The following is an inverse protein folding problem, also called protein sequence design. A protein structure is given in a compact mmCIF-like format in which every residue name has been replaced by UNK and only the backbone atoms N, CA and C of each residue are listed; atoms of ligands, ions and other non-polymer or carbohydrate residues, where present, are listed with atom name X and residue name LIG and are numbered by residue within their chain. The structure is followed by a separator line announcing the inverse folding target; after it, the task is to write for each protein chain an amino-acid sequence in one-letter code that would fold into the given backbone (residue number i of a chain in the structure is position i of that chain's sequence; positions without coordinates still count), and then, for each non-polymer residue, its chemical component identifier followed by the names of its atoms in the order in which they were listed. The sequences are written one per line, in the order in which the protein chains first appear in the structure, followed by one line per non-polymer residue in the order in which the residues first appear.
data_IF_750632642735
#
_entry.id   IF_750632642735
#
_cell.length_a   1.000
_cell.length_b   1.000
_cell.length_c   1.000
_cell.angle_alpha   90.00
_cell.angle_beta   90.00
_cell.angle_gamma   90.00
#
_symmetry.space_group_name_H-M   'P 1'
#
loop_
_entity.id
_entity.type
_entity.pdbx_description
1 polymer ?
#
# COMPACT_ATOMS: atom_id res chain seq x y z
N UNK A 1 10.74 -9.26 -1.82
CA UNK A 1 9.38 -9.37 -2.57
C UNK A 1 9.05 -7.73 -2.92
N UNK A 2 8.43 -6.74 -1.58
CA UNK A 2 8.16 -5.83 -2.19
C UNK A 2 8.88 -5.22 -3.22
N UNK A 3 10.13 -5.00 -3.02
CA UNK A 3 10.91 -4.53 -4.34
C UNK A 3 11.00 -4.65 -5.44
N UNK A 4 10.50 -6.39 -5.69
CA UNK A 4 10.74 -7.52 -6.48
C UNK A 4 9.44 -6.88 -7.31
N UNK A 5 8.26 -6.84 -6.54
CA UNK A 5 6.97 -6.23 -7.14
C UNK A 5 6.90 -4.91 -7.61
N UNK A 6 7.53 -3.81 -6.95
CA UNK A 6 7.15 -2.64 -7.44
C UNK A 6 8.29 -2.39 -8.65
N UNK A 7 9.67 -3.14 -8.88
CA UNK A 7 10.21 -2.98 -10.06
C UNK A 7 10.24 -3.81 -11.16
N UNK A 8 9.20 -4.76 -10.64
CA UNK A 8 8.08 -5.25 -11.94
C UNK A 8 6.80 -4.59 -12.44
N UNK A 9 5.86 -3.81 -11.31
CA UNK A 9 5.04 -2.62 -11.68
C UNK A 9 5.54 -1.53 -12.67
N UNK A 10 6.59 -1.33 -11.97
CA UNK A 10 7.41 -0.07 -13.18
C UNK A 10 8.00 -1.02 -14.58
N UNK A 11 8.20 -2.15 -14.51
CA UNK A 11 8.87 -2.37 -15.78
C UNK A 11 7.65 -2.21 -16.97
N UNK A 12 8.38 -1.77 -17.78
CA UNK A 12 7.63 -2.10 -19.30
C UNK A 12 7.99 -3.81 -20.25
N UNK A 13 7.03 -4.17 -20.18
CA UNK A 13 6.94 -5.53 -20.73
C UNK A 13 7.72 -5.26 -22.22
N UNK A 14 8.32 -5.75 -22.77
CA UNK A 14 8.61 -6.09 -24.51
C UNK A 14 7.33 -6.40 -25.25
N UNK A 15 5.98 -7.56 -24.73
CA UNK A 15 5.01 -7.65 -25.06
C UNK A 15 4.19 -6.48 -25.30
N UNK A 16 3.80 -5.70 -24.77
CA UNK A 16 3.26 -4.29 -24.48
C UNK A 16 3.76 -3.57 -25.34
N UNK A 17 4.82 -3.38 -26.16
CA UNK A 17 5.12 -2.56 -26.94
C UNK A 17 5.34 -3.67 -28.56
N UNK A 18 5.55 -4.39 -28.61
CA UNK A 18 5.29 -5.76 -29.76
C UNK A 18 4.80 -7.32 -29.39
N UNK A 19 3.62 -7.21 -29.54
CA UNK A 19 2.93 -8.35 -28.87
C UNK A 19 2.90 -9.60 -29.64
N UNK A 20 3.56 -9.16 -31.03
CA UNK A 20 3.60 -10.75 -31.86
C UNK A 20 4.89 -11.28 -32.01
N UNK A 21 6.24 -10.81 -30.82
CA UNK A 21 7.46 -11.46 -30.56
C UNK A 21 8.15 -10.99 -29.16
N UNK A 22 7.18 -9.76 -28.68
CA UNK A 22 7.74 -9.84 -27.20
C UNK A 22 7.95 -10.86 -26.14
N UNK A 23 6.98 -11.49 -26.35
CA UNK A 23 7.29 -12.68 -25.44
C UNK A 23 8.19 -13.29 -25.35
N UNK A 24 8.94 -14.17 -26.42
CA UNK A 24 10.26 -14.25 -26.53
C UNK A 24 11.50 -13.93 -25.47
N UNK A 25 11.30 -12.25 -25.92
CA UNK A 25 11.95 -11.67 -25.22
C UNK A 25 11.94 -11.60 -23.48
N UNK A 26 10.72 -11.34 -23.16
CA UNK A 26 10.42 -11.38 -22.09
C UNK A 26 10.61 -12.87 -20.85
N UNK A 27 10.11 -13.93 -21.65
CA UNK A 27 10.39 -14.86 -21.18
C UNK A 27 11.92 -15.63 -20.86
N UNK A 28 12.69 -14.92 -21.95
CA UNK A 28 14.37 -15.00 -22.06
C UNK A 28 14.97 -14.16 -21.10
N UNK A 29 14.29 -13.31 -20.97
CA UNK A 29 14.49 -11.91 -19.77
C UNK A 29 14.47 -13.12 -18.51
N UNK A 30 13.54 -13.72 -18.03
CA UNK A 30 13.14 -14.06 -16.57
C UNK A 30 11.86 -13.34 -16.58
N UNK A 31 11.08 -11.96 -17.18
CA UNK A 31 10.38 -11.35 -16.67
C UNK A 31 9.02 -12.69 -16.30
N UNK A 32 8.53 -12.76 -17.33
CA UNK A 32 7.64 -13.84 -17.23
C UNK A 32 7.43 -14.55 -15.98
N UNK A 33 8.81 -15.60 -15.64
CA UNK A 33 9.00 -16.31 -14.54
C UNK A 33 9.01 -15.47 -13.02
N UNK A 34 9.35 -13.88 -12.87
CA UNK A 34 9.66 -13.59 -11.53
C UNK A 34 8.33 -12.76 -11.38
N UNK A 35 7.20 -12.22 -12.45
CA UNK A 35 5.83 -12.57 -12.44
C UNK A 35 5.05 -13.58 -11.70
N UNK A 36 5.38 -14.60 -12.42
CA UNK A 36 4.68 -15.62 -11.95
C UNK A 36 4.90 -15.85 -10.08
N UNK A 37 6.16 -16.06 -10.11
CA UNK A 37 6.86 -15.97 -8.49
C UNK A 37 6.28 -15.20 -7.88
N UNK A 38 6.07 -13.55 -7.97
CA UNK A 38 5.65 -12.65 -7.49
C UNK A 38 4.42 -12.67 -6.72
N UNK A 39 3.59 -13.06 -7.77
CA UNK A 39 2.04 -13.40 -7.88
C UNK A 39 1.51 -14.80 -7.17
N UNK A 40 2.33 -15.13 -6.87
CA UNK A 40 2.22 -17.21 -6.37
C UNK A 40 2.80 -16.13 -5.04
N UNK A 41 3.41 -15.73 -4.37
CA UNK A 41 3.54 -15.21 -3.06
C UNK A 41 2.48 -14.40 -2.25
N UNK A 42 2.39 -13.19 -3.22
CA UNK A 42 0.99 -12.20 -2.85
C UNK A 42 -0.17 -12.92 -2.66
N UNK A 43 -0.18 -14.08 -3.43
CA UNK A 43 -1.96 -14.64 -3.20
C UNK A 43 -1.44 -15.45 -2.42
N UNK A 44 -0.59 -16.14 -1.61
CA UNK A 44 -0.29 -16.99 -0.66
C UNK A 44 -0.47 -16.00 0.84
N UNK A 45 0.07 -14.86 0.66
CA UNK A 45 -0.41 -14.23 1.61
C UNK A 45 -1.25 -13.83 2.04
N UNK A 46 -2.14 -13.01 0.74
CA UNK A 46 -3.50 -13.03 0.85
C UNK A 46 -4.66 -14.24 1.56
N UNK A 47 -3.97 -15.03 0.49
CA UNK A 47 -4.86 -16.50 0.79
C UNK A 47 -5.01 -16.58 2.95
N UNK A 48 -3.77 -16.11 3.09
CA UNK A 48 -3.78 -16.81 4.54
C UNK A 48 -4.37 -15.82 5.25
N UNK A 49 -4.25 -14.34 4.91
CA UNK A 49 -5.14 -13.33 5.58
C UNK A 49 -6.54 -13.63 5.68
N UNK A 50 -7.50 -13.70 4.32
CA UNK A 50 -8.77 -14.24 4.67
C UNK A 50 -9.06 -15.11 5.28
N UNK A 51 -8.38 -16.48 5.41
CA UNK A 51 -8.63 -17.49 6.08
C UNK A 51 -8.75 -16.84 7.31
N UNK A 52 -7.71 -16.37 8.06
CA UNK A 52 -7.63 -15.94 9.10
C UNK A 52 -8.62 -14.60 9.66
N UNK A 53 -9.34 -13.80 9.01
CA UNK A 53 -10.36 -13.12 8.88
C UNK A 53 -11.60 -13.87 8.87
N UNK A 54 -11.79 -15.06 8.03
CA UNK A 54 -13.02 -15.78 8.22
C UNK A 54 -13.14 -16.78 9.23
N UNK A 55 -12.05 -17.14 9.95
CA UNK A 55 -12.07 -18.25 11.05
C UNK A 55 -12.12 -17.55 12.29
N UNK A 56 -11.68 -16.00 12.71
CA UNK A 56 -11.86 -15.30 12.98
C UNK A 56 -12.33 -13.88 12.97
N UNK A 57 -13.81 -13.79 13.08
CA UNK A 57 -14.10 -12.68 12.36
C UNK A 57 -14.40 -11.20 13.28
N UNK A 58 -13.45 -11.36 14.03
CA UNK A 58 -13.09 -10.52 15.38
C UNK A 58 -13.97 -10.28 16.24
N UNK A 59 -14.11 -11.60 17.05
CA UNK A 59 -15.38 -11.52 18.15
C UNK A 59 -14.88 -11.94 19.62
N UNK A 60 -13.71 -12.01 19.71
CA UNK A 60 -13.23 -12.64 20.74
C UNK A 60 -12.11 -11.38 21.87
N UNK A 61 -11.48 -10.40 20.85
CA UNK A 61 -10.19 -9.93 21.34
C UNK A 61 -10.66 -8.23 21.31
N UNK A 62 -11.67 -7.78 20.84
CA UNK A 62 -12.32 -6.06 20.82
C UNK A 62 -11.81 -5.27 19.96
N UNK A 63 -11.85 -6.15 18.88
CA UNK A 63 -10.92 -5.37 17.62
C UNK A 63 -11.46 -4.88 16.37
N UNK A 64 -11.66 -4.14 16.03
CA UNK A 64 -12.92 -3.01 15.26
C UNK A 64 -12.59 -3.65 13.80
N UNK A 65 -14.22 -3.72 13.49
CA UNK A 65 -13.82 -4.84 11.81
C UNK A 65 -13.13 -3.73 10.85
N UNK A 66 -12.20 -4.71 9.83
CA UNK A 66 -11.62 -3.89 9.20
C UNK A 66 -12.03 -4.12 7.96
N UNK A 67 -11.94 -2.94 7.13
CA UNK A 67 -12.34 -3.33 5.13
C UNK A 67 -12.25 -4.49 5.18
N UNK A 68 -10.93 -5.48 4.86
CA UNK A 68 -11.59 -6.96 4.44
C UNK A 68 -12.98 -7.35 4.67
N UNK A 69 -12.89 -7.56 6.80
CA UNK A 69 -14.29 -8.15 7.24
C UNK A 69 -15.72 -7.03 6.33
N UNK A 70 -15.82 -6.06 5.91
CA UNK A 70 -16.67 -5.64 5.13
C UNK A 70 -16.82 -6.59 3.86
N UNK A 71 -15.39 -6.61 3.46
CA UNK A 71 -15.63 -7.23 1.41
C UNK A 71 -16.23 -8.45 1.96
N UNK A 72 -15.39 -9.65 2.82
CA UNK A 72 -16.03 -10.91 2.76
C UNK A 72 -17.76 -11.03 3.33
N UNK A 73 -18.27 -9.89 4.35
CA UNK A 73 -19.87 -9.91 4.69
C UNK A 73 -20.52 -9.39 3.22
N UNK A 74 -19.97 -8.17 2.28
CA UNK A 74 -20.35 -8.51 1.05
C UNK A 74 -19.97 -9.35 -0.06
N UNK A 75 -19.37 -10.01 0.04
CA UNK A 75 -19.15 -11.55 -0.62
C UNK A 75 -20.07 -12.14 -0.15
N UNK A 76 -20.13 -12.35 0.95
CA UNK A 76 -21.07 -13.17 1.49
C UNK A 76 -23.05 -13.03 1.21
N UNK A 77 -23.21 -11.76 1.82
CA UNK A 77 -24.68 -11.23 1.42
C UNK A 77 -25.26 -10.90 0.19
N UNK A 78 -24.37 -11.48 -0.95
CA UNK A 78 -25.06 -11.00 -2.32
C UNK A 78 -25.94 -11.17 -2.83
N UNK A 79 -26.89 -10.17 -2.82
CA UNK A 79 -28.55 -10.01 -3.02
C UNK A 79 -28.90 -8.57 -3.59
N UNK A 80 -27.76 -7.93 -4.12
CA UNK A 80 -27.59 -6.23 -4.78
C UNK A 80 -27.47 -6.48 -6.14
N UNK A 81 -27.22 -7.12 -6.78
CA UNK A 81 -26.60 -7.74 -7.98
C UNK A 81 -25.18 -7.18 -8.67
N UNK A 82 -24.50 -7.14 -7.53
CA UNK A 82 -22.74 -7.14 -7.76
C UNK A 82 -22.18 -8.49 -6.37
N UNK A 83 -22.02 -8.84 -6.97
CA UNK A 83 -21.18 -10.14 -5.97
C UNK A 83 -19.63 -10.42 -6.51
N UNK A 84 -18.95 -10.25 -5.22
CA UNK A 84 -17.53 -9.94 -5.24
C UNK A 84 -17.05 -11.39 -5.02
N UNK A 85 -16.31 -12.09 -5.81
CA UNK A 85 -15.86 -13.33 -5.22
C UNK A 85 -14.46 -12.86 -4.61
N UNK A 86 -13.89 -14.49 -4.42
CA UNK A 86 -12.97 -14.29 -3.62
C UNK A 86 -11.16 -13.85 -4.29
N UNK A 87 -11.23 -14.12 -5.45
CA UNK A 87 -10.54 -13.30 -6.12
C UNK A 87 -11.01 -11.67 -6.50
N UNK A 88 -11.65 -11.33 -6.35
CA UNK A 88 -12.10 -9.75 -6.66
C UNK A 88 -12.15 -9.23 -5.00
N UNK A 89 -11.71 -9.68 -3.97
CA UNK A 89 -11.90 -9.37 -2.70
C UNK A 89 -9.95 -9.32 -2.54
N UNK A 90 -9.51 -10.51 -3.01
CA UNK A 90 -8.15 -10.27 -3.07
C UNK A 90 -7.46 -9.33 -3.73
N UNK A 91 -7.68 -8.69 -5.10
CA UNK A 91 -7.52 -8.06 -5.70
C UNK A 91 -7.57 -6.43 -5.46
N UNK A 92 -8.93 -6.47 -4.72
CA UNK A 92 -9.28 -4.49 -3.70
C UNK A 92 -7.89 -4.56 -3.09
N UNK A 93 -7.84 -5.36 -2.08
CA UNK A 93 -7.08 -5.03 -1.10
C UNK A 93 -6.07 -5.54 -1.30
N UNK A 94 -5.22 -6.57 -2.23
CA UNK A 94 -3.76 -6.10 -2.66
C UNK A 94 -3.84 -4.62 -3.29
N UNK A 95 -4.61 -4.20 -4.37
CA UNK A 95 -4.19 -3.11 -4.71
C UNK A 95 -3.91 -1.75 -3.92
N UNK A 96 -5.15 -1.39 -2.59
CA UNK A 96 -4.38 -0.46 -1.76
C UNK A 96 -3.43 -0.36 -0.73
N UNK A 97 -2.90 -1.86 -0.69
CA UNK A 97 -2.22 -2.06 0.07
C UNK A 97 -0.94 -1.90 -0.63
N UNK A 98 -0.78 -1.83 -2.07
CA UNK A 98 0.39 -1.95 -2.78
C UNK A 98 0.52 -0.05 -3.13
N UNK A 99 -0.62 0.56 -3.46
CA UNK A 99 -1.10 1.94 -3.37
C UNK A 99 -0.40 2.65 -2.19
N UNK A 100 -0.73 2.21 -1.32
CA UNK A 100 -0.75 3.03 -0.01
C UNK A 100 0.83 2.79 0.41
N UNK A 101 1.17 1.56 0.36
CA UNK A 101 2.92 1.48 0.72
C UNK A 101 3.60 1.52 0.05
N UNK A 102 3.49 2.24 -1.66
CA UNK A 102 4.87 2.63 -2.25
C UNK A 102 4.53 3.74 -2.68
N UNK A 103 3.62 4.44 -2.65
CA UNK A 103 3.52 5.52 -2.84
C UNK A 103 4.11 6.38 -1.55
N UNK A 104 3.56 6.30 -0.42
CA UNK A 104 3.67 6.99 1.16
C UNK A 104 5.12 6.91 1.33
N UNK A 105 5.66 5.41 1.12
CA UNK A 105 7.00 5.12 1.09
C UNK A 105 8.26 6.19 0.61
N UNK A 106 7.75 6.27 -0.67
CA UNK A 106 8.59 6.95 -1.79
C UNK A 106 8.48 8.55 -1.31
N UNK A 107 7.05 8.88 -0.88
CA UNK A 107 6.80 10.32 -0.56
C UNK A 107 7.69 10.83 0.32
N UNK A 108 7.90 10.12 1.36
CA UNK A 108 8.55 10.43 2.64
C UNK A 108 9.97 10.14 2.74
N UNK A 109 10.50 9.72 1.66
CA UNK A 109 12.13 8.82 0.83
C UNK A 109 12.61 10.33 0.43
N UNK A 110 11.63 10.44 -0.46
CA UNK A 110 12.21 11.79 -1.41
C UNK A 110 11.82 12.99 -0.33
N UNK A 111 11.03 13.55 0.30
CA UNK A 111 10.58 15.11 1.57
C UNK A 111 11.58 14.58 2.38
N UNK A 112 12.18 13.65 3.15
CA UNK A 112 13.28 13.48 4.01
C UNK A 112 14.51 13.56 2.80
N UNK A 113 14.95 13.23 1.89
CA UNK A 113 16.14 13.33 1.17
C UNK A 113 16.18 14.79 0.74
N UNK A 114 15.30 16.17 0.29
CA UNK A 114 15.42 16.94 0.13
C UNK A 114 15.45 18.12 1.40
N UNK A 115 14.50 17.68 2.86
CA UNK A 115 15.24 18.56 3.75
C UNK A 115 16.39 18.27 4.17
N UNK A 116 17.23 16.87 4.29
CA UNK A 116 18.54 16.49 4.64
C UNK A 116 19.51 17.37 3.25
N UNK A 117 19.22 17.72 2.14
CA UNK A 117 20.17 18.45 1.40
C UNK A 117 19.38 20.12 1.55
N UNK A 118 18.81 20.75 2.13
CA UNK A 118 18.16 22.35 2.68
C UNK A 118 18.09 22.32 4.27
N UNK A 119 19.11 21.60 5.12
CA UNK A 119 19.28 21.70 6.38
C UNK A 119 18.81 23.36 7.86
N UNK A 120 18.59 24.67 6.67
CA UNK A 120 18.04 25.68 7.12
C UNK A 120 16.33 25.73 7.29
N UNK A 121 16.05 24.83 6.07
CA UNK A 121 14.31 24.50 6.15
C UNK A 121 13.78 23.52 6.71
N UNK A 122 14.78 22.11 6.98
CA UNK A 122 14.47 21.10 7.44
C UNK A 122 14.41 21.49 9.31
N UNK A 123 15.39 23.02 9.90
CA UNK A 123 15.25 23.19 10.99
C UNK A 123 13.82 23.80 11.12
N UNK A 124 13.14 25.03 10.33
CA UNK A 124 12.11 25.51 10.52
C UNK A 124 11.40 24.63 10.67
N UNK A 125 11.22 23.17 9.76
CA UNK A 125 10.17 22.30 9.99
C UNK A 125 10.46 21.28 11.21
N UNK A 126 11.61 20.89 11.90
CA UNK A 126 11.42 20.72 12.73
C UNK A 126 11.21 21.56 14.11
N UNK A 127 11.48 22.85 13.89
CA UNK A 127 10.89 24.02 14.98
C UNK A 127 9.46 23.71 14.84
N UNK A 128 8.55 24.15 13.86
CA UNK A 128 7.27 24.01 13.95
C UNK A 128 6.68 22.99 14.42
N UNK A 129 6.78 21.70 14.22
CA UNK A 129 6.62 20.16 14.92
C UNK A 129 6.89 20.72 16.46
N UNK A 130 8.39 20.66 16.54
CA UNK A 130 8.20 20.78 18.55
C UNK A 130 7.48 21.70 18.80
N UNK A 131 7.36 23.22 18.61
CA UNK A 131 6.11 24.18 18.78
C UNK A 131 4.64 23.60 19.01
N UNK A 132 4.45 23.01 17.82
CA UNK A 132 2.99 22.29 18.30
C UNK A 132 2.91 21.13 19.18
N UNK A 133 3.93 20.33 19.40
CA UNK A 133 3.80 19.07 20.58
C UNK A 133 4.10 19.52 21.52
N UNK A 134 4.68 20.31 22.02
CA UNK A 134 4.94 21.31 23.05
C UNK A 134 3.69 21.32 23.78
N UNK A 135 2.31 21.55 23.09
CA UNK A 135 1.26 22.26 23.34
C UNK A 135 0.01 20.81 23.22
N UNK A 136 0.72 19.65 23.65
CA UNK A 136 -0.49 18.48 23.02
C UNK A 136 0.13 17.41 23.74
N UNK A 137 -0.37 16.79 25.18
CA UNK A 137 0.08 16.18 26.00
C UNK A 137 -1.13 14.24 25.47
N UNK A 138 -0.16 13.65 25.39
CA UNK A 138 -0.18 12.07 24.44
C UNK A 138 -0.15 12.11 23.43
N UNK A 139 0.24 12.48 22.22
CA UNK A 139 0.29 12.02 20.76
C UNK A 139 0.00 13.10 20.24
N UNK A 140 0.11 13.67 18.86
CA UNK A 140 0.03 14.39 18.28
C UNK A 140 -1.20 14.11 17.26
N UNK A 141 -2.67 14.60 17.51
CA UNK A 141 -3.78 14.41 16.83
C UNK A 141 -3.59 15.20 14.88
N UNK A 142 -4.73 14.38 14.59
CA UNK A 142 -4.48 15.43 12.95
C UNK A 142 -5.04 16.45 12.92
N UNK A 143 -5.89 17.20 13.70
CA UNK A 143 -6.15 18.38 14.00
C UNK A 143 -5.16 19.74 14.15
N UNK A 144 -3.96 19.17 14.95
CA UNK A 144 -2.70 19.17 15.11
C UNK A 144 -1.53 19.29 13.57
N UNK A 145 -1.49 18.50 13.03
CA UNK A 145 -1.22 18.30 11.63
C UNK A 145 -2.10 19.47 11.12
N UNK A 146 -3.08 19.67 11.17
CA UNK A 146 -3.22 21.41 10.50
C UNK A 146 -2.85 22.90 10.81
N UNK A 147 -2.02 22.61 11.57
CA UNK A 147 -1.15 23.85 12.36
C UNK A 147 0.37 23.55 11.79
N UNK A 148 0.54 22.71 10.93
CA UNK A 148 1.70 22.31 10.61
C UNK A 148 2.18 23.19 9.40
N UNK A 149 2.23 23.89 8.92
CA UNK A 149 1.91 24.77 7.34
C UNK A 149 3.72 24.49 6.64
N UNK A 150 4.36 24.78 7.20
CA UNK A 150 5.90 24.22 7.02
C UNK A 150 6.27 22.75 6.23
N UNK A 151 5.64 21.93 7.81
CA UNK A 151 5.45 20.44 7.38
C UNK A 151 4.23 20.14 6.13
N UNK A 152 3.30 20.90 6.05
CA UNK A 152 2.61 20.67 5.01
C UNK A 152 2.89 21.26 3.26
N UNK A 153 3.76 21.92 3.38
CA UNK A 153 4.72 22.77 2.36
C UNK A 153 6.19 21.59 2.00
N UNK A 154 6.51 20.73 2.90
CA UNK A 154 7.57 20.02 2.70
C UNK A 154 7.40 19.12 1.43
#
# INVERSE_FOLDING_TARGET
MMKELTDLLGTIAVSDVFPRLGWLVDWATGLQASVKRTAAKLDSIMERTITEHEEDPGNDDGEAPDLLDDLLLIAKDGDQGFKLDRIDVKGVILDMFIAGTDTTYKTIEWTMAELIKNPREMAKVQSEVRQVAEGVHGGLLEEELEKMSLLQAA
#
